data_IF_045465546060
#
_entry.id   IF_045465546060
#
_cell.length_a   1.000
_cell.length_b   1.000
_cell.length_c   1.000
_cell.angle_alpha   90.00
_cell.angle_beta   90.00
_cell.angle_gamma   90.00
#
_symmetry.space_group_name_H-M   'P 1'
#
loop_
_entity.id
_entity.type
_entity.pdbx_description
1 polymer ?
#
# COMPACT_ATOMS: atom_id res chain seq x y z
N UNK A 1 49.17 43.67 -45.41
CA UNK A 1 48.18 42.82 -45.70
C UNK A 1 48.38 41.86 -44.07
N UNK A 2 47.24 41.96 -43.70
CA UNK A 2 46.63 41.48 -42.13
C UNK A 2 45.82 39.99 -42.41
N UNK A 3 46.01 39.20 -42.11
CA UNK A 3 45.49 37.63 -42.13
C UNK A 3 44.71 37.80 -41.13
N UNK A 4 43.63 38.12 -40.83
CA UNK A 4 42.43 38.20 -40.06
C UNK A 4 42.31 36.42 -39.76
N UNK A 5 42.63 36.32 -38.91
CA UNK A 5 42.74 34.51 -38.01
C UNK A 5 41.48 34.85 -37.28
N UNK A 6 40.09 34.55 -38.15
CA UNK A 6 38.73 34.34 -37.49
C UNK A 6 38.88 33.30 -36.61
N UNK A 7 39.66 33.60 -35.15
CA UNK A 7 38.99 32.20 -34.66
C UNK A 7 37.73 32.09 -34.61
N UNK A 8 37.21 31.07 -35.36
CA UNK A 8 35.93 30.41 -34.72
C UNK A 8 35.84 29.90 -33.11
N UNK A 9 35.37 30.77 -32.49
CA UNK A 9 35.39 30.09 -30.94
C UNK A 9 34.09 29.23 -31.36
N UNK A 10 34.02 28.44 -31.06
CA UNK A 10 33.02 27.33 -31.01
C UNK A 10 32.86 27.37 -29.67
N UNK A 11 32.22 28.31 -29.44
CA UNK A 11 31.71 28.01 -28.04
C UNK A 11 30.78 26.78 -28.23
N UNK A 12 31.60 25.87 -27.93
CA UNK A 12 30.66 23.95 -27.23
C UNK A 12 29.84 24.93 -26.37
N UNK A 13 28.61 25.51 -26.87
CA UNK A 13 27.37 25.57 -25.57
C UNK A 13 27.07 24.01 -25.01
N UNK A 14 28.46 23.23 -24.50
CA UNK A 14 28.11 22.48 -23.36
C UNK A 14 26.97 22.83 -22.87
N UNK A 15 25.92 22.95 -23.34
CA UNK A 15 24.39 22.19 -22.84
C UNK A 15 24.69 21.83 -21.71
N UNK A 16 25.07 21.61 -20.75
CA UNK A 16 25.32 20.73 -19.79
C UNK A 16 23.47 20.06 -19.77
N UNK A 17 23.25 19.15 -20.52
CA UNK A 17 21.84 18.82 -19.90
C UNK A 17 22.37 17.73 -18.53
N UNK A 18 21.75 19.09 -18.39
CA UNK A 18 20.98 18.73 -16.39
C UNK A 18 20.47 17.39 -16.94
N UNK A 19 21.43 16.15 -16.58
CA UNK A 19 20.80 14.89 -16.40
C UNK A 19 19.58 15.16 -15.89
N UNK A 20 18.06 14.88 -16.24
CA UNK A 20 17.15 14.95 -14.91
C UNK A 20 17.57 13.73 -14.18
N UNK A 21 17.70 14.43 -12.82
CA UNK A 21 17.54 13.32 -11.94
C UNK A 21 16.14 12.48 -12.54
N UNK A 22 17.31 10.97 -11.87
CA UNK A 22 16.19 9.72 -12.25
C UNK A 22 14.83 10.16 -11.04
N UNK A 23 13.77 10.03 -11.87
CA UNK A 23 12.31 10.03 -11.12
C UNK A 23 12.83 9.46 -9.58
N UNK A 24 12.33 9.90 -8.26
CA UNK A 24 12.49 9.12 -7.29
C UNK A 24 11.60 7.83 -6.95
N UNK A 25 10.70 8.02 -7.82
CA UNK A 25 9.52 6.34 -7.87
C UNK A 25 8.92 6.31 -9.84
N UNK A 26 8.28 5.04 -9.81
CA UNK A 26 8.52 4.87 -11.15
C UNK A 26 7.10 5.60 -11.74
N UNK A 27 7.45 6.46 -12.82
CA UNK A 27 6.35 7.47 -13.15
C UNK A 27 4.91 6.54 -13.41
N UNK A 28 4.61 5.57 -13.09
CA UNK A 28 2.88 5.05 -13.18
C UNK A 28 2.32 4.89 -11.45
N UNK A 29 3.66 5.43 -10.72
CA UNK A 29 2.64 4.76 -9.32
C UNK A 29 2.17 6.09 -8.42
N UNK A 30 2.50 7.57 -9.18
CA UNK A 30 1.73 8.71 -8.53
C UNK A 30 0.39 8.55 -8.21
N UNK A 31 -0.69 8.41 -9.39
CA UNK A 31 -2.17 8.66 -9.02
C UNK A 31 -2.62 7.74 -9.71
N UNK A 32 -1.95 6.61 -8.41
CA UNK A 32 -2.72 4.69 -8.36
C UNK A 32 -3.45 4.66 -7.63
N UNK A 33 -4.54 3.58 -7.10
CA UNK A 33 -5.48 3.00 -6.10
C UNK A 33 -4.84 1.59 -5.86
N UNK A 34 -4.22 1.25 -5.05
CA UNK A 34 -3.90 -0.26 -4.70
C UNK A 34 -5.73 -0.67 -3.87
N UNK A 35 -5.38 -2.03 -4.79
CA UNK A 35 -6.32 -2.94 -4.04
C UNK A 35 -5.42 -4.31 -3.68
N UNK A 36 -5.84 -4.57 -2.67
CA UNK A 36 -5.38 -5.67 -1.59
C UNK A 36 -6.29 -6.77 -1.97
N UNK A 37 -5.55 -7.91 -2.43
CA UNK A 37 -6.32 -9.22 -2.89
C UNK A 37 -6.13 -10.70 -1.90
N UNK A 38 -7.16 -10.43 -1.42
CA UNK A 38 -7.33 -12.30 -0.66
C UNK A 38 -7.56 -13.02 -1.38
N UNK A 39 -6.39 -13.98 -1.65
CA UNK A 39 -7.13 -14.64 -3.01
C UNK A 39 -7.63 -16.08 -2.43
N UNK A 40 -7.26 -16.35 -0.82
CA UNK A 40 -8.31 -17.43 -0.37
C UNK A 40 -9.68 -17.07 -0.08
N UNK A 41 -10.21 -15.80 0.04
CA UNK A 41 -11.42 -15.31 0.12
C UNK A 41 -12.13 -14.78 -0.89
N UNK A 42 -11.44 -14.56 -2.01
CA UNK A 42 -11.64 -13.50 -3.27
C UNK A 42 -12.87 -14.13 -4.18
N UNK A 43 -13.00 -15.69 -3.99
CA UNK A 43 -13.42 -16.60 -4.63
C UNK A 43 -13.93 -17.71 -4.50
N UNK A 44 -14.66 -18.21 -4.76
CA UNK A 44 -15.85 -19.80 -4.09
C UNK A 44 -14.34 -21.11 -4.36
N UNK A 45 -13.70 -20.79 -4.93
CA UNK A 45 -12.23 -21.49 -5.38
C UNK A 45 -11.22 -21.40 -4.23
N UNK A 46 -11.42 -19.90 -4.51
CA UNK A 46 -10.26 -18.80 -3.76
C UNK A 46 -8.92 -19.55 -4.34
N UNK A 47 -8.82 -19.00 -5.93
CA UNK A 47 -7.82 -19.47 -6.78
C UNK A 47 -7.37 -18.49 -7.66
N UNK A 48 -6.04 -18.49 -7.61
CA UNK A 48 -5.42 -17.67 -8.77
C UNK A 48 -6.76 -17.10 -10.03
N UNK A 49 -7.39 -18.08 -10.56
CA UNK A 49 -8.20 -18.30 -11.63
C UNK A 49 -9.57 -17.65 -11.27
N UNK A 50 -9.90 -18.03 -9.71
CA UNK A 50 -10.87 -17.15 -9.30
C UNK A 50 -10.70 -15.56 -9.30
N UNK A 51 -9.47 -15.13 -9.15
CA UNK A 51 -8.88 -13.28 -9.21
C UNK A 51 -9.05 -13.29 -10.53
N UNK A 52 -8.22 -14.11 -11.57
CA UNK A 52 -8.53 -13.86 -12.99
C UNK A 52 -9.80 -12.94 -13.46
N UNK A 53 -10.71 -13.91 -13.14
CA UNK A 53 -12.31 -13.90 -13.87
C UNK A 53 -13.19 -12.72 -13.12
N UNK A 54 -12.31 -12.12 -12.00
CA UNK A 54 -12.90 -10.78 -11.47
C UNK A 54 -12.10 -9.41 -11.81
N UNK A 55 -11.15 -10.34 -12.19
CA UNK A 55 -10.39 -8.59 -13.08
C UNK A 55 -11.25 -7.59 -13.95
N UNK A 56 -12.18 -8.20 -14.84
CA UNK A 56 -12.82 -6.78 -15.66
C UNK A 56 -13.75 -5.74 -14.68
N UNK A 57 -14.33 -6.64 -13.72
CA UNK A 57 -15.13 -6.53 -12.46
C UNK A 57 -14.28 -4.74 -11.65
N UNK A 58 -12.91 -5.20 -11.31
CA UNK A 58 -11.72 -4.30 -10.79
C UNK A 58 -11.46 -3.42 -11.78
N UNK A 59 -11.14 -3.48 -12.87
CA UNK A 59 -10.85 -2.83 -13.91
C UNK A 59 -12.18 -1.57 -14.01
N UNK A 60 -13.61 -1.55 -13.62
CA UNK A 60 -14.72 -1.35 -13.99
C UNK A 60 -14.60 -0.06 -12.80
N UNK A 61 -14.08 -0.55 -11.42
CA UNK A 61 -13.93 -0.36 -10.04
C UNK A 61 -12.84 0.77 -10.46
N UNK A 62 -11.79 0.75 -11.49
CA UNK A 62 -10.67 1.75 -11.89
C UNK A 62 -9.55 1.61 -11.25
N UNK A 63 -9.16 0.75 -10.00
CA UNK A 63 -8.05 0.28 -9.27
C UNK A 63 -6.80 0.11 -10.07
N UNK A 64 -5.71 0.76 -9.67
CA UNK A 64 -4.65 0.10 -11.07
C UNK A 64 -3.50 -1.08 -10.79
N UNK A 65 -3.55 -1.07 -8.89
CA UNK A 65 -2.32 -1.73 -8.73
C UNK A 65 -2.90 -2.94 -7.73
N UNK A 66 -2.60 -4.35 -7.97
CA UNK A 66 -3.37 -5.66 -7.36
C UNK A 66 -2.52 -6.09 -6.50
N UNK A 67 -2.35 -5.93 -5.09
CA UNK A 67 -1.19 -6.58 -4.13
C UNK A 67 -2.05 -7.61 -3.39
N UNK A 68 -1.47 -8.68 -4.26
CA UNK A 68 -1.84 -10.13 -3.58
C UNK A 68 -1.49 -10.25 -2.30
N UNK A 69 -2.27 -10.20 -1.09
CA UNK A 69 -1.83 -11.13 0.11
C UNK A 69 -0.41 -12.31 -0.16
N UNK A 70 0.43 -12.29 0.60
CA UNK A 70 1.00 -13.93 0.48
C UNK A 70 0.47 -15.34 -0.10
N UNK A 71 1.33 -15.56 -1.30
CA UNK A 71 0.48 -16.78 -2.23
C UNK A 71 1.54 -17.80 -2.27
N UNK A 72 2.58 -17.87 -1.00
CA UNK A 72 3.50 -18.89 -0.90
C UNK A 72 2.82 -19.97 -0.33
N UNK A 73 3.24 -21.42 -0.76
CA UNK A 73 3.32 -22.62 0.55
C UNK A 73 3.39 -21.60 1.68
N UNK A 74 2.51 -22.33 2.52
CA UNK A 74 1.96 -22.70 3.83
C UNK A 74 2.75 -23.53 4.47
N UNK A 75 3.32 -23.23 5.54
CA UNK A 75 3.75 -24.35 6.67
C UNK A 75 2.73 -25.38 7.10
N UNK A 76 3.47 -26.09 7.26
CA UNK A 76 2.87 -27.18 8.24
C UNK A 76 2.65 -27.73 9.63
N UNK A 77 4.06 -27.65 10.14
CA UNK A 77 4.30 -27.44 11.33
C UNK A 77 4.02 -26.61 12.27
N UNK A 78 3.30 -26.58 13.51
CA UNK A 78 2.87 -25.57 14.35
C UNK A 78 1.68 -24.85 13.83
N UNK A 79 0.95 -25.22 12.98
CA UNK A 79 0.39 -24.15 12.03
C UNK A 79 -1.18 -24.09 12.30
N UNK A 80 -1.32 -22.68 12.64
CA UNK A 80 -2.75 -21.96 13.12
C UNK A 80 -3.88 -22.36 12.50
N UNK A 81 -4.81 -22.66 12.67
CA UNK A 81 -6.79 -23.23 12.16
C UNK A 81 -6.29 -24.57 10.98
N UNK A 82 -6.71 -24.47 10.48
CA UNK A 82 -6.98 -25.75 9.35
C UNK A 82 -5.92 -25.05 8.02
N UNK A 83 -6.15 -23.63 7.50
CA UNK A 83 -5.34 -23.54 6.37
C UNK A 83 -4.33 -22.87 6.68
N UNK A 84 -3.84 -22.27 8.00
CA UNK A 84 -2.20 -21.73 8.38
C UNK A 84 -2.46 -20.21 8.03
N UNK A 85 -1.65 -19.52 8.55
CA UNK A 85 -1.25 -18.20 8.58
C UNK A 85 -0.38 -17.70 6.38
N UNK A 86 -1.17 -17.10 5.96
CA UNK A 86 -0.68 -16.73 5.27
C UNK A 86 1.42 -16.35 5.16
N UNK A 87 1.01 -15.84 6.35
CA UNK A 87 2.61 -14.91 6.28
C UNK A 87 3.62 -16.17 7.73
N UNK A 88 3.09 -17.66 7.45
CA UNK A 88 4.14 -18.91 7.96
C UNK A 88 4.45 -19.30 6.38
N UNK A 89 6.03 -19.06 5.87
CA UNK A 89 5.43 -19.12 4.09
C UNK A 89 6.99 -20.58 4.77
N UNK A 90 6.65 -21.53 3.85
CA UNK A 90 7.50 -22.95 3.63
C UNK A 90 8.22 -22.79 2.70
N UNK A 91 8.17 -22.04 1.44
CA UNK A 91 8.86 -22.25 0.18
C UNK A 91 8.86 -20.43 -0.25
N UNK A 92 9.55 -19.44 -0.46
CA UNK A 92 9.31 -18.24 -1.44
C UNK A 92 9.56 -18.57 -2.72
N UNK A 93 9.82 -19.62 -3.41
CA UNK A 93 9.61 -19.46 -4.61
C UNK A 93 8.61 -20.68 -5.58
N UNK A 94 7.44 -21.66 -4.29
CA UNK A 94 6.34 -22.09 -4.46
C UNK A 94 5.13 -21.05 -4.08
N UNK A 95 4.44 -21.39 -4.96
CA UNK A 95 3.04 -21.23 -4.90
C UNK A 95 1.77 -22.10 -3.54
N UNK A 96 0.91 -21.09 -3.50
CA UNK A 96 0.05 -22.27 -2.46
C UNK A 96 -0.40 -23.03 -3.38
N UNK A 97 -0.52 -24.32 -2.87
CA UNK A 97 -1.51 -25.24 -4.25
C UNK A 97 -2.41 -24.96 -3.80
N UNK A 98 -3.44 -24.47 -2.76
CA UNK A 98 -4.77 -24.23 -2.80
C UNK A 98 -5.25 -23.20 -3.58
N UNK A 99 -4.13 -22.47 -3.98
CA UNK A 99 -4.17 -21.11 -4.88
C UNK A 99 -4.40 -21.57 -6.76
N UNK A 100 -3.58 -22.68 -6.89
CA UNK A 100 -3.33 -23.10 -8.03
C UNK A 100 -2.11 -23.36 -8.50
N UNK A 101 -1.45 -23.52 -9.45
CA UNK A 101 -0.12 -23.44 -10.05
C UNK A 101 0.86 -22.71 -10.26
N UNK A 102 2.02 -22.96 -10.28
CA UNK A 102 2.85 -21.84 -10.87
C UNK A 102 2.62 -21.14 -12.15
N UNK A 103 1.98 -21.83 -13.14
CA UNK A 103 1.23 -21.38 -14.33
C UNK A 103 0.20 -20.65 -14.37
N UNK A 104 -0.88 -21.10 -13.28
CA UNK A 104 -1.71 -20.02 -13.09
C UNK A 104 -1.52 -19.16 -12.69
N UNK A 105 -0.50 -18.68 -11.97
CA UNK A 105 -0.15 -17.51 -11.16
C UNK A 105 0.63 -16.56 -12.54
N UNK A 106 1.65 -17.17 -13.77
CA UNK A 106 2.29 -16.86 -14.35
C UNK A 106 0.95 -16.07 -15.69
N UNK A 107 0.11 -16.90 -15.73
CA UNK A 107 -1.24 -16.58 -16.64
C UNK A 107 -2.21 -15.90 -15.93
N UNK A 108 -2.21 -15.11 -14.32
CA UNK A 108 -3.27 -13.96 -13.57
C UNK A 108 -2.26 -12.80 -13.79
N UNK A 109 -0.58 -12.65 -13.62
CA UNK A 109 0.06 -11.92 -13.77
C UNK A 109 -0.39 -11.37 -15.63
N UNK A 110 -0.13 -11.85 -16.58
CA UNK A 110 -0.26 -11.67 -17.82
C UNK A 110 -1.60 -11.09 -18.20
N UNK A 111 -2.54 -11.62 -17.42
CA UNK A 111 -4.00 -10.94 -17.84
C UNK A 111 -3.97 -10.00 -17.33
N UNK A 112 -3.91 -9.84 -16.06
CA UNK A 112 -3.66 -8.19 -15.19
C UNK A 112 -2.92 -7.41 -16.19
N UNK A 113 -1.75 -7.55 -16.16
CA UNK A 113 -1.16 -6.26 -17.03
C UNK A 113 -1.93 -6.39 -18.73
N UNK A 114 -2.48 -7.04 -19.60
CA UNK A 114 -3.12 -7.14 -20.50
C UNK A 114 -4.21 -6.08 -20.39
N UNK A 115 -4.87 -5.86 -19.22
CA UNK A 115 -5.61 -5.20 -18.78
C UNK A 115 -5.55 -4.17 -18.25
N UNK A 116 -3.93 -3.61 -17.65
CA UNK A 116 -3.41 -2.49 -17.57
C UNK A 116 -3.03 -2.38 -15.81
N UNK A 117 -3.49 -3.03 -15.40
CA UNK A 117 -2.88 -3.45 -14.06
C UNK A 117 -1.39 -3.57 -13.53
N UNK A 118 -1.00 -2.81 -12.73
CA UNK A 118 0.20 -3.79 -11.65
C UNK A 118 -0.01 -4.41 -10.98
N UNK A 119 0.74 -5.42 -10.33
CA UNK A 119 0.47 -6.81 -9.53
C UNK A 119 1.74 -6.52 -9.00
N UNK A 120 2.05 -6.19 -7.52
CA UNK A 120 2.59 -6.96 -6.41
C UNK A 120 2.35 -7.64 -5.35
N UNK A 121 3.58 -7.98 -5.17
CA UNK A 121 3.38 -9.08 -4.51
C UNK A 121 3.65 -9.00 -2.35
N UNK A 122 2.80 -9.51 -1.66
CA UNK A 122 3.16 -9.64 -0.42
C UNK A 122 4.40 -10.01 -0.21
N UNK A 123 5.65 -9.42 0.57
CA UNK A 123 6.97 -10.35 0.73
C UNK A 123 7.04 -10.24 2.18
N UNK A 124 7.35 -11.22 2.76
CA UNK A 124 7.39 -11.72 4.31
C UNK A 124 8.86 -11.90 4.77
N UNK A 125 9.50 -10.82 4.92
CA UNK A 125 11.29 -10.82 5.07
C UNK A 125 11.64 -11.36 6.59
N UNK A 126 11.00 -10.98 7.74
CA UNK A 126 11.24 -10.93 8.83
C UNK A 126 11.50 -12.59 9.78
N UNK A 127 10.16 -13.44 8.95
CA UNK A 127 10.37 -14.89 9.08
C UNK A 127 10.15 -15.56 8.36
N UNK A 128 9.81 -16.79 8.43
CA UNK A 128 9.36 -18.04 7.98
C UNK A 128 8.95 -18.99 8.64
N UNK A 129 7.96 -19.98 7.83
CA UNK A 129 7.64 -20.92 8.91
C UNK A 129 8.43 -22.23 9.47
N UNK A 130 8.49 -22.68 10.24
CA UNK A 130 9.19 -24.30 10.95
C UNK A 130 9.75 -25.18 10.16
N UNK A 131 8.81 -25.29 9.17
CA UNK A 131 9.21 -25.94 8.06
C UNK A 131 9.62 -25.48 7.00
N UNK A 132 10.03 -24.23 6.90
CA UNK A 132 10.91 -23.91 5.64
C UNK A 132 11.82 -24.64 4.79
N UNK A 133 11.87 -24.55 3.76
CA UNK A 133 12.95 -24.90 3.08
C UNK A 133 14.38 -24.62 3.55
N UNK A 134 14.64 -23.85 4.01
CA UNK A 134 16.18 -23.17 4.52
C UNK A 134 16.28 -23.95 6.05
N UNK A 135 15.25 -24.53 6.42
CA UNK A 135 15.77 -24.98 8.10
C UNK A 135 16.51 -26.05 7.86
N UNK A 136 16.22 -26.83 6.87
CA UNK A 136 17.44 -27.99 6.61
C UNK A 136 18.37 -27.96 5.09
N UNK A 137 17.84 -26.64 4.36
CA UNK A 137 18.54 -26.75 3.01
C UNK A 137 19.67 -25.30 3.39
N UNK A 138 19.80 -24.70 4.25
CA UNK A 138 20.45 -23.51 4.77
C UNK A 138 21.65 -23.73 6.30
N UNK A 139 22.48 -23.25 6.64
CA UNK A 139 22.89 -22.99 7.67
C UNK A 139 22.14 -22.90 8.90
N UNK A 140 22.41 -23.55 10.21
CA UNK A 140 21.78 -22.89 11.12
C UNK A 140 21.32 -21.30 12.02
N UNK A 141 22.64 -20.69 11.51
CA UNK A 141 22.56 -19.67 11.69
C UNK A 141 21.76 -18.46 10.71
N UNK A 142 20.83 -18.99 9.95
CA UNK A 142 20.13 -18.91 9.06
C UNK A 142 18.99 -17.90 9.73
N UNK A 143 18.86 -18.53 10.93
CA UNK A 143 17.69 -18.31 11.74
C UNK A 143 18.43 -17.50 13.50
N UNK A 144 17.42 -17.02 13.98
CA UNK A 144 17.70 -16.40 15.13
C UNK A 144 17.79 -17.31 16.40
N UNK A 145 18.65 -17.51 17.17
CA UNK A 145 18.02 -19.14 18.22
C UNK A 145 18.21 -18.36 19.44
N UNK A 146 17.72 -19.45 20.77
CA UNK A 146 17.69 -19.21 21.54
C UNK A 146 19.59 -19.78 22.27
N UNK A 147 19.47 -19.70 23.31
CA UNK A 147 20.85 -20.03 24.07
C UNK A 147 21.18 -21.61 23.95
N UNK A 148 19.66 -22.88 23.77
CA UNK A 148 19.56 -24.03 23.70
C UNK A 148 19.58 -24.76 22.52
N UNK A 149 19.89 -23.70 21.28
CA UNK A 149 20.01 -23.92 19.75
C UNK A 149 18.81 -23.87 19.70
N UNK A 150 17.62 -23.56 19.98
CA UNK A 150 16.16 -23.45 19.28
C UNK A 150 16.09 -22.19 18.26
N UNK A 151 15.75 -22.42 17.12
CA UNK A 151 15.47 -21.30 16.35
C UNK A 151 14.03 -20.53 16.91
N UNK A 152 13.97 -19.38 17.22
CA UNK A 152 12.87 -18.86 18.51
C UNK A 152 11.89 -17.83 16.83
N UNK A 153 10.84 -17.39 17.45
CA UNK A 153 9.95 -17.10 16.84
C UNK A 153 9.30 -15.49 17.61
N UNK A 154 8.69 -14.61 17.08
CA UNK A 154 8.55 -13.20 17.85
C UNK A 154 6.85 -13.35 18.35
N UNK A 155 6.65 -12.45 19.31
CA UNK A 155 5.23 -12.26 20.17
C UNK A 155 4.47 -13.52 20.32
N UNK A 156 3.16 -13.82 19.50
CA UNK A 156 2.80 -15.31 19.94
C UNK A 156 2.75 -15.94 18.53
N UNK A 157 3.49 -15.62 17.41
CA UNK A 157 3.92 -16.07 16.27
C UNK A 157 4.43 -17.37 16.45
N UNK A 158 3.52 -18.24 16.87
CA UNK A 158 4.53 -19.26 17.40
C UNK A 158 4.67 -20.73 16.05
N UNK A 159 4.19 -20.04 14.98
CA UNK A 159 3.94 -21.05 13.55
C UNK A 159 5.04 -20.47 13.04
N UNK A 160 6.12 -19.46 13.19
CA UNK A 160 7.14 -18.82 12.17
C UNK A 160 8.23 -18.99 13.09
N UNK A 161 9.47 -18.55 12.36
CA UNK A 161 10.84 -18.66 12.92
C UNK A 161 12.02 -17.86 12.47
N UNK A 162 12.14 -16.69 13.09
CA UNK A 162 12.74 -15.40 12.85
C UNK A 162 14.22 -15.31 11.99
N UNK A 163 14.16 -14.77 11.01
CA UNK A 163 15.73 -14.91 10.51
C UNK A 163 16.61 -14.22 10.87
N UNK A 164 17.65 -14.27 11.06
CA UNK A 164 18.81 -14.45 11.07
C UNK A 164 20.01 -13.23 10.45
N UNK A 165 19.62 -11.76 10.46
CA UNK A 165 20.05 -10.54 9.30
C UNK A 165 21.58 -10.17 9.77
N UNK A 166 22.04 -10.44 10.62
CA UNK A 166 23.16 -10.52 11.21
C UNK A 166 24.00 -11.54 10.24
N UNK A 167 23.05 -12.41 9.50
CA UNK A 167 24.19 -13.48 8.39
C UNK A 167 23.43 -12.60 6.98
N UNK A 168 24.72 -12.17 6.35
CA UNK A 168 24.57 -11.73 5.34
C UNK A 168 24.27 -12.23 3.96
N UNK A 169 24.40 -14.36 4.51
CA UNK A 169 24.35 -14.87 3.22
C UNK A 169 22.00 -14.78 3.38
N UNK A 170 21.50 -14.60 4.55
CA UNK A 170 20.21 -14.58 4.42
C UNK A 170 19.77 -13.41 3.52
N UNK A 171 20.41 -12.29 2.98
CA UNK A 171 20.33 -11.43 2.25
C UNK A 171 20.29 -11.66 1.01
N UNK A 172 21.53 -12.51 0.73
CA UNK A 172 21.71 -12.84 -0.61
C UNK A 172 20.10 -14.07 -0.83
N UNK A 173 19.91 -14.92 -0.05
CA UNK A 173 18.83 -15.86 0.05
C UNK A 173 17.23 -15.20 -0.79
N UNK A 174 17.31 -13.74 0.07
CA UNK A 174 15.94 -13.21 -0.05
C UNK A 174 16.36 -12.59 -1.38
N UNK A 175 16.99 -11.32 -1.76
CA UNK A 175 17.29 -10.91 -2.75
C UNK A 175 16.87 -12.19 -4.19
N UNK A 176 17.36 -13.28 -4.10
CA UNK A 176 17.36 -14.49 -4.94
C UNK A 176 16.20 -14.59 -4.93
N UNK A 177 15.38 -14.93 -4.27
CA UNK A 177 13.73 -15.29 -4.20
C UNK A 177 12.92 -13.84 -4.65
N UNK A 178 13.16 -12.78 -4.03
CA UNK A 178 12.83 -11.53 -4.52
C UNK A 178 12.91 -11.59 -6.46
N UNK A 179 13.68 -11.51 -6.91
CA UNK A 179 13.90 -12.05 -8.31
C UNK A 179 13.59 -12.84 -8.92
N UNK A 180 13.70 -13.74 -8.42
CA UNK A 180 12.40 -15.00 -9.24
C UNK A 180 11.07 -14.51 -9.75
N UNK A 181 10.41 -13.85 -8.72
CA UNK A 181 9.51 -13.18 -8.85
C UNK A 181 8.76 -12.16 -9.96
N UNK A 182 9.88 -11.00 -9.50
CA UNK A 182 10.39 -10.03 -10.75
C UNK A 182 10.50 -10.62 -12.02
N UNK A 183 11.24 -12.11 -12.56
CA UNK A 183 11.65 -11.99 -13.97
C UNK A 183 10.21 -12.92 -14.10
N UNK A 184 9.48 -13.26 -13.52
CA UNK A 184 8.20 -13.99 -13.74
C UNK A 184 7.05 -12.33 -14.16
N UNK A 185 7.42 -10.96 -14.03
CA UNK A 185 6.91 -10.03 -14.34
C UNK A 185 6.22 -9.39 -13.24
N UNK A 186 6.21 -9.69 -12.15
CA UNK A 186 5.96 -9.29 -10.85
C UNK A 186 6.31 -7.47 -11.11
N UNK A 187 5.91 -6.56 -10.91
CA UNK A 187 6.07 -4.62 -10.34
C UNK A 187 6.43 -4.37 -9.43
N UNK A 188 6.57 -5.63 -8.78
CA UNK A 188 7.39 -5.18 -7.12
C UNK A 188 6.77 -5.68 -5.88
N UNK A 189 6.95 -5.44 -4.78
CA UNK A 189 6.69 -5.78 -3.11
C UNK A 189 5.65 -5.31 -2.00
N UNK A 190 4.67 -5.07 -1.48
CA UNK A 190 4.58 -4.81 -0.03
C UNK A 190 5.20 -5.38 0.61
N UNK A 191 6.09 -4.63 1.80
CA UNK A 191 6.75 -6.16 2.56
C UNK A 191 6.29 -5.79 3.94
N UNK A 192 6.17 -6.65 4.75
CA UNK A 192 5.59 -7.30 5.65
C UNK A 192 6.56 -6.79 7.18
N UNK A 193 5.95 -6.11 8.10
CA UNK A 193 6.64 -6.13 8.91
C UNK A 193 8.07 -5.27 8.74
N UNK A 194 8.13 -4.51 7.98
CA UNK A 194 10.18 -4.08 7.20
C UNK A 194 10.26 -3.90 8.31
N UNK A 195 9.50 -2.57 9.33
CA UNK A 195 10.22 -2.11 10.43
C UNK A 195 11.24 -2.90 11.46
N UNK A 196 10.69 -4.41 11.32
CA UNK A 196 11.05 -4.95 12.25
C UNK A 196 12.15 -5.91 11.87
N UNK A 197 12.14 -6.06 10.01
CA UNK A 197 13.68 -6.05 9.68
C UNK A 197 14.90 -4.63 9.92
N UNK A 198 16.46 -5.22 10.08
CA UNK A 198 17.11 -4.28 9.89
C UNK A 198 17.03 -2.94 8.77
N UNK A 199 17.22 -1.87 8.81
CA UNK A 199 17.35 -0.96 7.36
C UNK A 199 18.19 -0.92 6.66
N UNK A 200 19.42 -1.79 7.20
CA UNK A 200 20.89 -2.55 6.52
C UNK A 200 20.60 -3.13 5.35
N UNK A 201 19.56 -3.97 5.94
CA UNK A 201 19.44 -5.36 4.74
C UNK A 201 18.53 -4.51 3.85
N UNK A 202 17.53 -3.66 4.04
CA UNK A 202 16.75 -2.74 2.98
C UNK A 202 17.37 -1.96 2.03
N UNK A 203 18.52 -1.33 2.50
CA UNK A 203 19.50 -0.31 2.26
C UNK A 203 20.63 -1.12 0.99
N UNK A 204 21.09 -2.26 1.71
CA UNK A 204 21.76 -3.10 0.90
C UNK A 204 21.41 -4.21 -0.46
N UNK A 205 20.08 -4.31 -0.44
CA UNK A 205 19.53 -4.83 -1.41
C UNK A 205 18.58 -4.04 -2.66
N UNK A 206 17.74 -3.03 -1.63
CA UNK A 206 16.55 -2.63 -2.92
C UNK A 206 17.11 -1.46 -4.06
N UNK A 207 18.56 -0.64 -3.44
CA UNK A 207 19.16 -0.03 -4.50
C UNK A 207 19.72 -0.52 -6.18
N UNK A 208 20.17 -2.01 -5.52
CA UNK A 208 20.33 -2.86 -6.52
C UNK A 208 19.33 -3.37 -7.46
N UNK A 209 18.27 -3.51 -6.65
CA UNK A 209 16.98 -3.92 -7.62
C UNK A 209 16.62 -3.40 -8.24
N UNK A 210 16.62 -1.85 -7.81
CA UNK A 210 15.65 -0.82 -8.36
C UNK A 210 16.65 -0.21 -9.68
N UNK A 211 18.25 -1.09 -9.53
CA UNK A 211 18.89 -0.77 -10.90
C UNK A 211 18.89 -1.39 -11.78
N UNK A 212 18.70 -2.61 -11.43
CA UNK A 212 18.14 -4.01 -12.42
C UNK A 212 16.67 -3.81 -12.87
N UNK A 213 15.65 -3.45 -11.92
CA UNK A 213 14.33 -3.29 -12.37
C UNK A 213 13.57 -1.97 -12.52
N UNK A 214 14.01 -1.17 -12.38
CA UNK A 214 13.91 0.57 -11.90
C UNK A 214 12.58 1.05 -12.75
N UNK A 215 11.55 0.00 -13.01
CA UNK A 215 10.15 0.50 -13.06
C UNK A 215 9.34 -0.23 -11.66
N UNK A 216 10.12 -1.03 -10.70
CA UNK A 216 9.52 -1.88 -9.64
C UNK A 216 8.61 -0.88 -8.57
N UNK A 217 7.91 -0.85 -7.81
CA UNK A 217 7.23 -0.42 -6.64
C UNK A 217 7.48 -1.05 -5.56
N UNK A 218 7.65 -0.41 -4.73
CA UNK A 218 8.13 -1.09 -2.95
C UNK A 218 7.18 0.07 -1.98
N UNK A 219 6.67 -0.90 -1.36
CA UNK A 219 5.60 -0.55 -0.03
C UNK A 219 5.95 -1.31 0.91
N UNK A 220 6.58 -0.36 2.17
CA UNK A 220 6.68 -0.37 3.66
C UNK A 220 5.75 -0.67 4.21
N UNK A 221 5.47 -2.07 5.21
CA UNK A 221 4.86 -1.86 6.10
C UNK A 221 5.43 -1.74 7.32
N UNK A 222 5.57 -0.27 7.62
CA UNK A 222 6.95 0.62 8.55
C UNK A 222 5.75 2.04 8.62
N UNK A 223 6.31 2.60 9.60
CA UNK A 223 6.19 3.73 9.62
C UNK A 223 7.80 4.61 10.75
N UNK A 224 8.74 4.24 9.91
CA UNK A 224 10.00 4.24 10.26
C UNK A 224 10.88 5.53 9.26
N UNK A 225 11.56 6.77 9.94
CA UNK A 225 11.91 7.41 9.21
C UNK A 225 13.13 6.88 8.46
N UNK A 226 13.97 5.68 8.86
CA UNK A 226 14.93 5.11 8.51
C UNK A 226 14.78 4.12 7.62
N UNK A 227 13.33 4.53 6.51
CA UNK A 227 12.69 2.98 5.56
C UNK A 227 11.93 4.55 4.22
N UNK A 228 12.28 5.56 4.66
CA UNK A 228 11.41 6.53 3.59
C UNK A 228 12.10 7.18 2.42
N UNK A 229 13.48 7.15 1.90
CA UNK A 229 14.13 7.33 1.10
C UNK A 229 14.15 6.66 0.05
N UNK A 230 13.19 6.75 -1.01
CA UNK A 230 12.46 6.08 -1.91
C UNK A 230 14.87 5.91 -3.30
N UNK A 231 15.21 6.45 -2.84
CA UNK A 231 16.86 6.19 -3.68
C UNK A 231 17.56 5.26 -3.12
N UNK A 232 16.95 5.02 -1.58
CA UNK A 232 18.10 3.93 -1.02
C UNK A 232 16.99 2.67 -0.36
N UNK A 233 15.38 2.96 0.00
CA UNK A 233 14.53 2.08 0.20
C UNK A 233 12.95 1.88 -0.57
N UNK A 234 12.09 2.39 0.27
CA UNK A 234 11.31 2.49 -0.25
C UNK A 234 9.85 3.50 -0.76
N UNK A 235 9.27 3.21 -1.80
CA UNK A 235 8.52 4.47 -2.68
C UNK A 235 7.51 4.98 -1.38
N UNK A 236 7.12 3.87 -0.82
CA UNK A 236 5.54 4.04 -0.08
C UNK A 236 6.13 2.90 1.39
N UNK A 237 5.28 4.05 2.38
CA UNK A 237 5.03 3.31 3.54
C UNK A 237 3.59 3.33 4.19
N UNK A 238 3.32 2.76 5.07
CA UNK A 238 2.15 2.66 5.73
C UNK A 238 1.62 3.86 6.49
N UNK A 239 0.64 4.41 6.55
CA UNK A 239 -0.29 5.83 7.36
C UNK A 239 -0.91 5.00 8.51
N UNK A 240 -0.34 4.03 9.54
CA UNK A 240 -0.82 3.82 10.64
C UNK A 240 -1.08 4.70 11.76
N UNK A 241 -0.37 5.33 11.93
CA UNK A 241 -0.99 6.96 13.16
C UNK A 241 -2.28 7.58 12.39
N UNK A 242 -2.32 7.84 11.19
CA UNK A 242 -3.49 8.64 10.33
C UNK A 242 -4.43 7.14 10.83
N UNK A 243 -4.37 6.50 9.97
CA UNK A 243 -5.69 5.16 10.19
C UNK A 243 -6.09 5.11 11.56
N UNK A 244 -5.41 4.98 12.76
CA UNK A 244 -5.94 5.25 14.08
C UNK A 244 -6.28 5.99 14.75
N UNK A 245 -6.19 7.74 14.12
CA UNK A 245 -6.34 9.11 14.28
C UNK A 245 -7.62 9.05 13.73
N UNK A 246 -8.12 8.39 12.36
CA UNK A 246 -9.44 8.37 11.82
C UNK A 246 -10.40 7.46 12.55
N UNK A 247 -9.99 6.22 13.07
CA UNK A 247 -10.90 5.44 13.79
C UNK A 247 -11.27 6.34 15.07
N UNK A 248 -10.39 7.14 15.76
CA UNK A 248 -10.37 7.82 17.02
C UNK A 248 -11.43 8.77 16.80
N UNK A 249 -10.92 9.46 15.48
CA UNK A 249 -12.26 10.68 14.84
C UNK A 249 -13.59 9.96 14.82
N UNK A 250 -13.95 9.21 14.30
CA UNK A 250 -14.97 8.29 14.34
C UNK A 250 -15.72 8.06 15.38
N UNK A 251 -14.97 7.70 16.31
CA UNK A 251 -15.33 7.36 17.49
C UNK A 251 -15.43 8.69 19.18
N UNK A 252 -14.94 9.92 18.18
CA UNK A 252 -15.15 11.04 19.04
C UNK A 252 -14.16 10.82 20.15
N UNK A 253 -13.25 10.14 19.91
CA UNK A 253 -12.12 10.37 21.18
C UNK A 253 -10.80 11.58 20.49
N UNK A 254 -10.97 11.71 18.81
CA UNK A 254 -10.32 12.74 18.31
C UNK A 254 -11.44 13.73 17.16
N UNK A 255 -10.25 14.60 16.77
CA UNK A 255 -10.86 15.81 15.88
C UNK A 255 -10.60 15.99 14.92
N UNK A 256 -11.01 16.90 13.85
CA UNK A 256 -10.66 17.38 12.67
C UNK A 256 -9.26 18.36 13.05
N UNK A 257 -8.75 18.52 14.32
CA UNK A 257 -7.86 18.73 14.70
C UNK A 257 -6.38 17.87 14.49
N UNK A 258 -7.00 16.92 15.47
CA UNK A 258 -5.74 16.02 15.03
C UNK A 258 -5.14 15.76 13.71
N UNK A 259 -6.29 15.69 12.75
CA UNK A 259 -5.60 14.68 11.92
C UNK A 259 -4.53 16.03 10.87
N UNK A 260 -5.26 17.39 11.15
CA UNK A 260 -4.18 18.65 10.66
C UNK A 260 -2.86 18.51 11.85
N UNK A 261 -2.87 18.43 12.85
CA UNK A 261 -1.26 18.41 13.44
C UNK A 261 -1.01 17.01 12.80
N UNK A 262 -1.38 15.92 12.46
CA UNK A 262 -0.56 14.89 11.92
C UNK A 262 0.13 15.11 10.69
N UNK A 263 -1.04 15.85 9.99
CA UNK A 263 -0.56 16.19 8.62
C UNK A 263 1.03 17.30 8.42
N UNK A 264 0.68 18.14 9.56
CA UNK A 264 1.89 19.29 9.83
C UNK A 264 3.09 18.11 10.32
N UNK A 265 2.98 17.76 11.36
CA UNK A 265 4.22 16.40 11.71
C UNK A 265 4.66 15.26 10.56
N UNK A 266 3.63 15.09 9.86
CA UNK A 266 4.44 14.13 8.99
C UNK A 266 5.27 14.19 7.47
N UNK A 267 5.24 15.33 7.21
CA UNK A 267 6.70 16.16 6.31
C UNK A 267 7.48 16.27 6.89
N UNK A 268 7.44 16.69 7.70
CA UNK A 268 9.22 17.04 9.07
C UNK A 268 9.06 15.10 8.91
N UNK A 269 8.74 14.18 9.13
CA UNK A 269 9.03 13.01 9.78
C UNK A 269 8.94 11.99 8.89
N UNK A 270 8.39 12.09 7.89
CA UNK A 270 8.63 11.04 6.81
C UNK A 270 8.73 11.26 5.52
N UNK A 271 9.56 12.79 5.26
CA UNK A 271 10.15 13.40 4.22
C UNK A 271 8.53 13.88 3.11
N UNK A 272 8.76 15.18 2.41
CA UNK A 272 7.79 15.02 1.66
C UNK A 272 7.54 14.24 0.24
N UNK A 273 8.71 13.29 -0.37
CA UNK A 273 8.61 12.48 -1.11
C UNK A 273 8.03 10.74 -1.32
N UNK A 274 8.17 10.72 -0.07
CA UNK A 274 7.49 9.10 0.60
C UNK A 274 6.18 8.88 0.54
N UNK A 275 5.76 8.19 -0.62
CA UNK A 275 3.87 8.03 -0.48
C UNK A 275 3.25 7.26 0.93
N UNK A 276 2.12 7.62 1.44
CA UNK A 276 1.30 7.04 2.36
C UNK A 276 0.09 6.31 2.00
N UNK A 277 0.67 5.20 2.07
CA UNK A 277 -0.81 4.38 1.94
C UNK A 277 -1.50 4.56 2.82
N UNK A 278 -3.10 4.93 2.53
CA UNK A 278 -3.77 5.39 3.16
C UNK A 278 -5.33 4.77 3.56
N UNK A 279 -5.82 4.25 4.41
CA UNK A 279 -6.77 3.22 4.53
C UNK A 279 -7.77 3.02 5.25
N UNK A 280 -8.99 2.77 5.23
CA UNK A 280 -9.97 2.80 6.16
C UNK A 280 -10.34 1.02 6.91
N UNK A 281 -9.51 0.31 6.00
CA UNK A 281 -9.43 -1.16 6.12
C UNK A 281 -8.24 -2.04 5.31
N UNK A 282 -7.57 -3.15 6.29
CA UNK A 282 -6.89 -3.83 5.89
C UNK A 282 -7.38 -5.34 5.78
N UNK A 283 -6.40 -6.41 5.23
CA UNK A 283 -6.63 -7.65 5.55
C UNK A 283 -6.83 -8.13 7.54
N UNK A 284 -5.71 -7.01 8.27
CA UNK A 284 -5.59 -7.29 9.77
C UNK A 284 -6.45 -6.66 10.16
N UNK A 285 -6.56 -5.01 9.98
CA UNK A 285 -7.80 -4.65 10.93
C UNK A 285 -9.22 -5.00 10.34
N UNK A 286 -9.43 -5.54 9.33
CA UNK A 286 -10.92 -6.43 9.23
C UNK A 286 -10.77 -8.01 10.19
N UNK A 287 -9.59 -8.53 9.88
CA UNK A 287 -9.87 -10.15 10.89
C UNK A 287 -9.85 -9.49 12.30
N UNK A 288 -9.07 -8.84 12.78
CA UNK A 288 -8.87 -8.52 14.09
C UNK A 288 -9.51 -7.74 14.56
N UNK A 289 -9.67 -6.59 13.91
CA UNK A 289 -10.25 -5.03 14.74
C UNK A 289 -11.68 -5.26 14.09
N UNK A 290 -12.20 -5.73 13.46
CA UNK A 290 -13.14 -5.81 12.78
C UNK A 290 -13.51 -4.59 11.54
N UNK A 291 -14.47 -5.06 10.71
CA UNK A 291 -15.07 -3.62 9.47
C UNK A 291 -14.80 -2.82 10.01
N UNK A 292 -14.65 -1.75 8.53
CA UNK A 292 -14.31 -0.29 9.07
C UNK A 292 -15.75 -0.06 9.34
N UNK A 293 -17.04 -0.23 8.91
CA UNK A 293 -18.31 -0.02 9.83
C UNK A 293 -18.61 -0.48 11.11
N UNK A 294 -17.71 -1.63 11.56
CA UNK A 294 -17.88 -2.22 13.05
C UNK A 294 -17.15 -0.85 13.86
N UNK A 295 -15.82 -0.46 13.30
CA UNK A 295 -14.91 0.49 13.87
C UNK A 295 -15.12 1.89 13.91
N UNK A 296 -15.98 2.26 12.73
CA UNK A 296 -16.10 4.07 12.35
C UNK A 296 -17.36 3.92 12.36
N UNK A 297 -18.29 3.16 11.83
CA UNK A 297 -20.28 3.54 12.04
C UNK A 297 -20.33 4.31 10.92
N UNK A 298 -21.09 5.12 10.68
CA UNK A 298 -21.78 5.81 9.84
C UNK A 298 -20.47 7.01 9.38
N UNK A 299 -19.45 7.10 10.08
CA UNK A 299 -18.23 8.07 9.67
C UNK A 299 -17.65 7.20 8.78
N UNK A 300 -17.27 6.10 7.92
CA UNK A 300 -16.64 5.29 7.37
C UNK A 300 -16.06 5.41 5.71
N UNK A 301 -17.46 6.42 4.92
CA UNK A 301 -17.35 6.40 4.07
C UNK A 301 -16.94 7.66 3.88
N UNK A 302 -16.57 9.51 5.23
CA UNK A 302 -16.25 10.40 5.19
C UNK A 302 -14.65 9.71 5.08
N UNK A 303 -14.27 8.82 6.05
CA UNK A 303 -12.80 8.69 6.01
C UNK A 303 -12.34 8.13 4.83
N UNK A 304 -12.89 7.15 4.64
CA UNK A 304 -12.45 6.80 3.11
C UNK A 304 -12.21 8.01 2.00
N UNK A 305 -13.37 9.18 2.00
CA UNK A 305 -12.82 10.22 1.21
C UNK A 305 -11.25 10.62 1.65
N UNK A 306 -11.32 10.94 2.81
CA UNK A 306 -10.16 11.30 3.15
C UNK A 306 -8.74 10.57 2.80
N UNK A 307 -8.63 9.18 3.00
CA UNK A 307 -7.85 8.23 2.36
C UNK A 307 -7.71 9.01 0.77
N UNK A 308 -8.26 9.14 -0.07
CA UNK A 308 -8.21 9.23 -1.61
C UNK A 308 -8.07 10.61 -1.15
N UNK A 309 -8.11 11.84 -0.72
CA UNK A 309 -7.89 13.36 -0.89
C UNK A 309 -7.07 13.86 -0.10
N UNK A 310 -5.97 13.63 1.25
CA UNK A 310 -5.41 13.76 2.04
C UNK A 310 -3.90 13.84 1.05
N UNK A 311 -3.19 14.97 1.58
CA UNK A 311 -1.48 14.67 0.56
C UNK A 311 -0.85 14.09 0.90
N UNK A 312 -0.14 13.54 -0.01
CA UNK A 312 0.97 12.23 -0.21
C UNK A 312 0.27 10.91 -0.15
N UNK A 313 -1.14 10.72 -0.03
CA UNK A 313 -2.24 9.60 0.17
C UNK A 313 -1.86 8.69 -1.15
N UNK A 314 -1.48 7.58 -1.06
CA UNK A 314 -2.18 6.40 -2.13
C UNK A 314 -3.45 5.62 -1.07
N UNK A 315 -4.35 5.68 -1.93
CA UNK A 315 -5.73 4.64 -1.14
C UNK A 315 -5.46 3.26 -1.61
N UNK A 316 -5.87 2.28 -0.24
CA UNK A 316 -5.81 1.43 -0.66
C UNK A 316 -7.18 0.69 -0.09
N UNK A 317 -8.13 0.11 -1.38
CA UNK A 317 -9.07 -0.69 -0.92
C UNK A 317 -9.39 -2.14 -0.30
N UNK A 318 -9.76 -2.77 0.25
CA UNK A 318 -9.39 -4.37 0.40
C UNK A 318 -10.38 -5.23 0.33
N UNK A 319 -9.92 -6.58 0.47
CA UNK A 319 -11.16 -7.00 -0.76
C UNK A 319 -12.15 -7.46 -0.06
N UNK A 320 -13.21 -6.78 -0.58
CA UNK A 320 -14.56 -6.97 -0.30
C UNK A 320 -15.28 -5.35 -0.26
N UNK A 321 -14.32 -4.79 0.20
CA UNK A 321 -14.53 -3.30 0.82
C UNK A 321 -15.58 -2.56 -0.24
N UNK A 322 -15.11 -2.77 -1.30
CA UNK A 322 -15.93 -2.19 -2.34
C UNK A 322 -17.21 -2.48 -2.51
N UNK A 323 -17.90 -3.43 -2.16
CA UNK A 323 -19.29 -4.06 -2.30
C UNK A 323 -20.01 -3.87 -0.63
N UNK A 324 -19.27 -2.73 0.59
CA UNK A 324 -19.52 -2.74 1.30
C UNK A 324 -19.85 -4.10 2.62
N UNK A 325 -18.45 -4.76 2.70
CA UNK A 325 -18.42 -5.82 3.35
C UNK A 325 -18.47 -5.34 4.90
N UNK A 326 -19.40 -5.59 5.42
CA UNK A 326 -19.86 -5.45 6.88
C UNK A 326 -19.53 -6.66 7.54
N UNK A 327 -18.68 -7.96 7.28
CA UNK A 327 -18.06 -9.09 8.12
C UNK A 327 -16.45 -9.08 8.06
N UNK A 328 -16.22 -9.86 9.43
CA UNK A 328 -14.73 -10.35 9.20
C UNK A 328 -14.72 -11.36 8.34
N UNK A 329 -13.35 -11.05 7.97
CA UNK A 329 -13.17 -12.46 7.00
C UNK A 329 -12.17 -13.46 8.13
N UNK A 330 -12.37 -14.94 7.97
CA UNK A 330 -11.69 -15.08 7.89
C UNK A 330 -9.86 -15.69 7.88
N UNK A 331 -9.24 -15.45 9.29
CA UNK A 331 -7.49 -15.19 8.70
C UNK A 331 -7.06 -16.66 8.57
N UNK A 332 -7.33 -17.71 9.38
CA UNK A 332 -6.84 -19.34 8.99
C UNK A 332 -7.67 -20.30 8.47
N UNK A 333 -8.65 -19.41 7.74
CA UNK A 333 -9.76 -20.61 7.24
C UNK A 333 -10.22 -19.81 5.76
N UNK A 334 -10.61 -20.77 5.30
CA UNK A 334 -11.59 -20.33 3.94
C UNK A 334 -12.90 -20.01 4.31
N UNK A 335 -13.11 -18.39 3.50
CA UNK A 335 -14.13 -17.80 4.19
C UNK A 335 -14.80 -17.28 3.26
N UNK A 336 -14.58 -17.41 1.97
CA UNK A 336 -14.87 -16.50 0.36
C UNK A 336 -15.90 -15.49 0.40
N UNK A 337 -15.95 -14.76 0.01
CA UNK A 337 -17.08 -13.56 -0.82
C UNK A 337 -17.98 -14.62 -2.11
N UNK A 338 -18.82 -14.62 -1.67
CA UNK A 338 -19.64 -15.30 -3.00
C UNK A 338 -20.56 -14.10 -3.63
N UNK A 339 -20.92 -13.82 -3.20
CA UNK A 339 -22.11 -12.77 -3.93
C UNK A 339 -20.70 -10.94 -3.93
N UNK A 340 -20.29 -10.54 -5.38
CA UNK A 340 -19.82 -9.54 -5.51
C UNK A 340 -20.72 -8.63 -6.10
N UNK A 341 -22.21 -8.68 -6.47
CA UNK A 341 -22.94 -7.93 -6.38
C UNK A 341 -22.85 -6.35 -6.70
N UNK A 342 -22.68 -5.20 -6.94
CA UNK A 342 -22.80 -3.93 -7.08
C UNK A 342 -23.80 -3.07 -6.71
N UNK A 343 -23.45 -2.64 -5.61
CA UNK A 343 -24.23 -1.99 -4.52
C UNK A 343 -24.10 -0.13 -4.67
N UNK A 344 -24.74 0.83 -3.99
CA UNK A 344 -24.33 2.17 -4.14
C UNK A 344 -23.03 2.17 -3.28
N UNK A 345 -22.45 1.57 -2.73
CA UNK A 345 -21.11 1.82 -2.16
C UNK A 345 -19.91 1.27 -3.06
N UNK A 346 -20.25 0.06 -3.80
CA UNK A 346 -19.56 0.11 -5.64
C UNK A 346 -19.19 1.37 -6.24
N UNK A 347 -20.32 1.86 -6.17
CA UNK A 347 -20.23 3.16 -7.30
C UNK A 347 -19.79 4.11 -6.34
N UNK A 348 -19.99 4.48 -4.96
CA UNK A 348 -19.20 5.64 -4.05
C UNK A 348 -17.92 5.10 -4.28
N UNK A 349 -17.20 3.89 -4.16
CA UNK A 349 -15.63 3.70 -4.43
C UNK A 349 -15.01 3.93 -5.64
N UNK A 350 -16.08 3.53 -6.72
CA UNK A 350 -15.86 4.04 -7.96
C UNK A 350 -16.07 5.49 -8.35
N UNK A 351 -16.39 6.26 -7.94
CA UNK A 351 -16.75 7.84 -7.90
C UNK A 351 -15.21 8.26 -7.42
N UNK A 352 -15.17 7.81 -6.13
CA UNK A 352 -13.87 8.49 -5.30
C UNK A 352 -12.46 7.67 -6.37
N UNK A 353 -12.62 6.79 -6.78
CA UNK A 353 -11.40 6.24 -8.01
C UNK A 353 -11.09 7.32 -8.96
N UNK A 354 -12.65 7.51 -10.03
CA UNK A 354 -12.08 8.36 -11.10
C UNK A 354 -12.48 9.62 -10.42
N UNK A 355 -12.54 10.67 -9.56
CA UNK A 355 -12.44 11.55 -8.93
C UNK A 355 -10.94 11.64 -8.57
N UNK A 356 -10.15 10.49 -7.58
CA UNK A 356 -8.85 10.67 -8.13
C UNK A 356 -7.94 10.90 -9.00
N UNK A 357 -8.53 10.02 -9.98
CA UNK A 357 -7.41 10.00 -11.72
C UNK A 357 -7.91 11.30 -12.24
N UNK A 358 -8.91 11.58 -12.22
CA UNK A 358 -9.59 13.14 -13.25
C UNK A 358 -8.49 14.28 -12.36
N UNK A 359 -7.58 14.52 -10.88
CA UNK A 359 -7.31 15.13 -10.39
C UNK A 359 -5.94 15.11 -9.87
N UNK A 360 -4.85 15.65 -11.18
CA UNK A 360 -3.52 15.29 -10.93
C UNK A 360 -2.38 15.50 -9.17
N UNK A 361 -3.37 17.10 -8.64
CA UNK A 361 -3.78 17.54 -7.35
C UNK A 361 -3.70 16.40 -6.59
N UNK A 362 -4.10 15.61 -6.68
CA UNK A 362 -4.63 14.50 -5.67
C UNK A 362 -3.22 13.32 -5.70
N UNK A 363 -2.57 13.00 -6.69
CA UNK A 363 -1.23 12.40 -6.79
C UNK A 363 -0.41 12.28 -5.36
N UNK A 364 0.14 10.52 -5.38
CA UNK A 364 0.91 10.75 -4.04
C UNK A 364 1.90 11.77 -3.82
N UNK A 365 3.17 11.34 -2.93
CA UNK A 365 4.78 12.25 -2.90
C UNK A 365 4.36 13.45 -3.57
N UNK A 366 5.87 13.88 -3.91
CA UNK A 366 6.36 15.20 -4.36
C UNK A 366 5.25 15.95 -5.72
N UNK A 367 4.74 14.73 -6.37
CA UNK A 367 4.10 15.43 -7.45
C UNK A 367 2.36 15.28 -7.13
N UNK A 368 2.37 15.29 -6.18
CA UNK A 368 0.79 15.88 -5.48
C UNK A 368 0.78 17.10 -4.88
N UNK A 369 0.11 18.09 -4.89
CA UNK A 369 -0.57 18.87 -3.96
C UNK A 369 -0.54 19.18 -2.88
N UNK A 370 -0.11 20.20 -1.78
CA UNK A 370 0.09 20.04 -0.45
C UNK A 370 -1.59 20.18 -0.17
N UNK A 371 -2.22 20.32 1.00
CA UNK A 371 -3.47 20.47 1.16
C UNK A 371 -2.94 22.08 2.02
N UNK A 372 -3.97 23.38 2.14
CA UNK A 372 -4.14 24.21 2.16
C UNK A 372 -5.43 24.13 3.10
N UNK A 373 -5.15 24.55 4.19
CA UNK A 373 -6.89 24.27 5.35
C UNK A 373 -7.41 26.07 5.06
N UNK A 374 -8.74 25.63 5.13
CA UNK A 374 -9.79 26.51 5.33
C UNK A 374 -10.13 26.73 6.64
N UNK A 375 -9.32 27.88 7.12
CA UNK A 375 -10.13 28.46 8.87
C UNK A 375 -11.03 28.78 9.23
N UNK A 376 -11.80 29.59 8.30
CA UNK A 376 -13.23 30.00 8.13
C UNK A 376 -13.95 28.86 8.40
N UNK A 377 -13.92 27.97 8.98
CA UNK A 377 -15.50 26.63 9.28
C UNK A 377 -15.62 26.26 10.85
N UNK A 378 -16.31 25.50 10.84
CA UNK A 378 -17.02 25.44 12.28
C UNK A 378 -16.14 24.03 12.72
N UNK A 379 -15.89 24.15 14.26
CA UNK A 379 -15.17 23.04 15.06
C UNK A 379 -16.14 21.39 14.48
N UNK A 380 -15.30 20.50 14.01
CA UNK A 380 -15.20 18.97 13.84
C UNK A 380 -15.74 19.29 12.27
N UNK A 381 -15.42 20.18 11.05
CA UNK A 381 -15.54 20.26 10.01
C UNK A 381 -13.83 20.20 9.36
N UNK A 382 -13.08 19.50 8.85
CA UNK A 382 -12.08 19.37 8.32
C UNK A 382 -12.35 19.88 6.60
N UNK A 383 -11.52 21.38 6.35
CA UNK A 383 -11.52 21.55 4.76
C UNK A 383 -10.52 21.74 4.25
N UNK A 384 -10.48 22.22 3.11
CA UNK A 384 -8.78 22.12 2.41
C UNK A 384 -9.08 21.97 1.35
N UNK A 385 -8.07 23.11 0.29
CA UNK A 385 -7.77 22.85 -1.20
C UNK A 385 -6.76 21.92 -1.14
N UNK A 386 -6.23 21.73 -2.74
CA UNK A 386 -5.07 21.01 -3.30
C UNK A 386 -5.26 21.71 -4.34
N UNK A 387 -3.63 22.15 -4.67
CA UNK A 387 -4.09 22.36 -6.57
C UNK A 387 -4.43 23.91 -6.87
N UNK A 388 -4.10 24.54 -7.78
CA UNK A 388 -4.33 25.71 -8.04
C UNK A 388 -5.48 25.93 -9.53
N UNK A 389 -5.92 26.29 -9.65
CA UNK A 389 -6.61 26.91 -11.35
C UNK A 389 -7.51 25.63 -11.01
N UNK A 390 -7.68 24.93 -12.84
CA UNK A 390 -8.27 24.07 -12.94
C UNK A 390 -8.50 22.87 -12.44
N UNK A 391 -7.02 22.29 -11.71
CA UNK A 391 -6.96 21.36 -11.36
C UNK A 391 -6.88 21.48 -9.60
N UNK A 392 -7.37 22.48 -9.30
CA UNK A 392 -8.13 22.72 -8.04
C UNK A 392 -8.74 21.55 -7.35
N UNK A 393 -8.16 21.03 -6.29
CA UNK A 393 -9.92 20.20 -5.38
C UNK A 393 -9.87 21.06 -4.23
N UNK A 394 -10.88 21.02 -3.75
CA UNK A 394 -11.80 21.54 -2.61
C UNK A 394 -12.08 20.54 -2.26
N UNK A 395 -11.91 20.01 -0.45
CA UNK A 395 -12.15 19.10 -0.05
C UNK A 395 -13.74 20.15 1.68
N UNK A 396 -14.54 19.31 2.03
CA UNK A 396 -15.26 20.18 3.42
C UNK A 396 -15.50 18.56 3.60
N UNK A 397 -15.56 18.32 4.72
CA UNK A 397 -15.79 16.83 5.62
C UNK A 397 -16.36 16.92 6.86
N UNK A 398 -17.33 16.90 7.08
CA UNK A 398 -18.47 16.72 8.31
C UNK A 398 -17.24 15.61 9.21
N UNK A 399 -16.88 15.56 10.22
CA UNK A 399 -16.42 15.03 11.25
C UNK A 399 -16.82 15.00 12.47
N UNK A 400 -18.01 15.14 12.50
CA UNK A 400 -19.85 15.05 13.73
C UNK A 400 -20.42 13.97 13.24
N UNK A 401 -21.43 13.51 13.89
CA UNK A 401 -22.63 12.88 14.35
C UNK A 401 -23.52 13.82 13.84
N UNK A 402 -23.06 15.16 13.93
CA UNK A 402 -24.47 16.35 13.40
C UNK A 402 -24.55 17.18 12.38
N UNK A 403 -25.59 17.67 12.00
CA UNK A 403 -25.37 18.35 10.61
C UNK A 403 -24.72 19.41 10.76
N UNK A 404 -23.92 20.26 10.30
CA UNK A 404 -23.15 21.48 10.84
C UNK A 404 -23.37 22.47 9.16
N UNK A 405 -23.64 23.98 9.47
CA UNK A 405 -23.94 24.34 8.32
C UNK A 405 -22.16 25.32 8.06
N UNK A 406 -21.92 25.03 6.72
CA UNK A 406 -20.68 25.53 6.23
C UNK A 406 -20.97 26.54 5.06
N UNK A 407 -19.70 27.69 4.62
CA UNK A 407 -19.68 28.52 3.73
C UNK A 407 -18.91 28.19 3.20
N UNK A 408 -19.85 28.08 1.94
CA UNK A 408 -18.60 27.77 0.70
C UNK A 408 -19.02 28.52 -0.65
N UNK A 409 -17.87 29.51 -0.28
CA UNK A 409 -18.13 30.53 -0.81
C UNK A 409 -18.65 32.11 -0.93
N UNK A 410 -19.78 32.09 -1.26
CA UNK A 410 -21.43 33.57 -0.79
C UNK A 410 -22.44 31.97 -0.22
N UNK A 411 -22.36 31.22 -0.72
CA UNK A 411 -23.69 30.45 -0.29
C UNK A 411 -23.02 29.99 1.34
N UNK A 412 -24.59 29.19 2.19
CA UNK A 412 -24.00 28.78 3.58
C UNK A 412 -24.84 27.09 3.06
N UNK A 413 -24.67 25.86 3.23
CA UNK A 413 -24.85 25.01 2.60
C UNK A 413 -24.67 24.18 3.97
N UNK A 414 -25.56 23.16 4.15
CA UNK A 414 -25.46 22.35 5.45
C UNK A 414 -25.00 20.80 4.63
N UNK A 415 -23.84 20.38 5.40
CA UNK A 415 -23.25 19.09 5.53
C UNK A 415 -23.83 18.12 6.65
N UNK A 416 -24.42 17.30 5.92
CA UNK A 416 -25.15 16.05 7.13
C UNK A 416 -24.35 15.66 8.11
N UNK A 417 -24.48 14.60 8.99
CA UNK A 417 -23.80 14.14 9.94
C UNK A 417 -22.67 12.87 8.99
N UNK A 418 -21.37 13.51 9.31
CA UNK A 418 -20.55 12.94 8.53
C UNK A 418 -20.25 12.65 6.49
N UNK A 419 -21.17 14.00 6.60
CA UNK A 419 -20.82 14.06 4.75
C UNK A 419 -20.00 15.29 4.50
N UNK A 420 -19.67 14.91 3.34
CA UNK A 420 -18.93 15.75 2.61
C UNK A 420 -18.92 16.31 1.47
N UNK A 421 -18.01 17.50 0.93
CA UNK A 421 -18.42 17.94 -0.70
C UNK A 421 -16.86 17.67 -0.88
N UNK A 422 -17.20 17.42 -2.28
CA UNK A 422 -15.68 17.32 -3.52
C UNK A 422 -16.31 18.33 -4.34
N UNK A 423 -15.44 19.56 -5.06
CA UNK A 423 -15.47 20.36 -5.75
C UNK A 423 -13.73 20.05 -6.89
#
# INVERSE_FOLDING_TARGET
>A
MKKLILILAAALCLAACKQAAAPLHPAWTYNTVVYEVNVRQFSPEGTFKGVEAQLPRLKDLGVDILWLMPMYQIGEVERKGSLGSYYAIADYTAVNPEFGTLQDFDDLVRAAHDQGFKLILDWVANQTAPDHVWMEGKPADFYERDSLGNAIYEYNWTDTRSLNYENEAVWAAQDECMRFWLERGVDGFRCDAAAEVPAKFWKGILPKMNADYPDIYLLAEAESDALTDPAETFDASYAWKLHHILNDVAQGKKTARDIREYLDADDAWMGPANFRLMFTSNHDENSWSGSEFERMGDAAKVMEVLCFTLPKGQPLVYTGQEIGLSRRLEFFEKDPITDWSENEYTAFIRDLVAFRHAHPSLAAGEKGAPAVFIEDVPEGVLAFTRGKGRGKVTVYANLTDAPVEVKIGRKVECLDPWGWKLF
#
